data_IF_339948725636
#
_entry.id   IF_339948725636
#
_cell.length_a   1.000
_cell.length_b   1.000
_cell.length_c   1.000
_cell.angle_alpha   90.00
_cell.angle_beta   90.00
_cell.angle_gamma   90.00
#
_symmetry.space_group_name_H-M   'P 1'
#
loop_
_entity.id
_entity.type
_entity.pdbx_description
1 polymer ?
#
# COMPACT_ATOMS: atom_id res chain seq x y z
N UNK A 1 -3.70 -5.14 10.31
CA UNK A 1 -2.38 -5.50 9.90
C UNK A 1 -1.84 -4.06 8.93
N UNK A 2 -0.02 -3.78 9.28
CA UNK A 2 0.31 -2.94 8.77
C UNK A 2 1.81 -2.98 8.45
N UNK A 3 1.96 -2.35 7.09
CA UNK A 3 3.14 -2.68 6.77
C UNK A 3 4.02 -1.44 7.18
N UNK A 4 5.09 -0.82 6.89
CA UNK A 4 6.11 0.13 7.72
C UNK A 4 5.74 0.36 9.18
N UNK A 5 5.50 -0.71 9.97
CA UNK A 5 5.05 -0.74 10.97
C UNK A 5 6.02 0.91 12.27
N UNK A 6 7.00 0.44 11.85
CA UNK A 6 7.56 1.71 12.30
C UNK A 6 7.38 3.46 12.44
N UNK A 7 6.88 3.29 11.35
CA UNK A 7 6.15 4.83 10.98
C UNK A 7 4.99 4.88 11.23
N UNK A 8 3.86 3.58 11.25
CA UNK A 8 2.44 4.16 11.42
C UNK A 8 1.87 3.34 12.99
N UNK A 9 2.43 2.28 13.38
CA UNK A 9 2.03 1.56 14.63
C UNK A 9 1.57 2.35 15.60
N UNK A 10 2.41 3.62 16.07
CA UNK A 10 1.70 4.39 17.30
C UNK A 10 0.44 5.02 17.09
N UNK A 11 0.20 5.34 15.47
CA UNK A 11 -0.53 6.21 15.17
C UNK A 11 -2.10 5.85 15.10
N UNK A 12 -1.99 4.45 14.42
CA UNK A 12 -2.51 3.16 14.58
C UNK A 12 -3.39 2.92 15.92
N UNK A 13 -2.61 3.35 17.01
CA UNK A 13 -2.76 2.68 18.14
C UNK A 13 -3.77 3.69 19.07
N UNK A 14 -3.42 5.30 18.68
CA UNK A 14 -4.24 6.06 18.87
C UNK A 14 -5.12 6.43 18.72
N UNK A 15 -5.32 5.85 17.11
CA UNK A 15 -6.79 6.24 16.41
C UNK A 15 -7.69 4.59 17.48
N UNK A 16 -6.71 3.32 17.17
CA UNK A 16 -7.82 2.72 17.70
C UNK A 16 -8.12 2.66 19.28
N UNK A 17 -7.55 3.37 20.20
CA UNK A 17 -7.87 3.62 21.88
C UNK A 17 -9.05 4.44 21.68
N UNK A 18 -9.06 5.48 20.46
CA UNK A 18 -10.48 6.52 20.26
C UNK A 18 -11.42 5.69 19.71
N UNK A 19 -11.14 5.27 19.18
CA UNK A 19 -12.35 4.58 18.94
C UNK A 19 -13.00 3.25 19.12
N UNK A 20 -11.82 2.53 20.46
CA UNK A 20 -12.19 2.14 21.76
C UNK A 20 -13.29 2.36 22.61
N UNK A 21 -12.95 3.87 22.84
CA UNK A 21 -13.71 4.54 23.68
C UNK A 21 -15.09 5.50 23.03
N UNK A 22 -15.35 5.91 21.83
CA UNK A 22 -16.59 6.17 21.40
C UNK A 22 -16.93 5.26 20.97
N UNK A 23 -16.98 3.76 20.65
CA UNK A 23 -17.56 2.84 20.17
C UNK A 23 -17.44 1.73 20.47
N UNK A 24 -16.86 1.21 21.64
CA UNK A 24 -16.42 0.52 22.39
C UNK A 24 -15.82 -1.09 21.21
N UNK A 25 -15.51 -0.92 19.96
CA UNK A 25 -14.92 -1.63 19.13
C UNK A 25 -13.42 -1.84 19.62
N UNK A 26 -13.27 -3.07 20.05
CA UNK A 26 -11.75 -3.73 20.46
C UNK A 26 -10.74 -3.89 19.34
N UNK A 27 -9.87 -3.32 19.15
CA UNK A 27 -8.98 -3.76 17.81
C UNK A 27 -7.29 -4.04 18.50
N UNK A 28 -7.09 -4.83 17.56
CA UNK A 28 -5.98 -5.30 17.58
C UNK A 28 -4.96 -4.83 16.32
N UNK A 29 -3.70 -4.15 16.94
CA UNK A 29 -2.99 -3.49 16.07
C UNK A 29 -1.69 -4.65 15.90
N UNK A 30 -1.07 -4.52 14.51
CA UNK A 30 -0.33 -5.18 14.67
C UNK A 30 0.54 -4.87 13.18
N UNK A 31 1.67 -3.71 14.11
CA UNK A 31 2.36 -3.37 12.92
C UNK A 31 3.72 -4.63 12.80
N UNK A 32 3.96 -4.51 11.22
CA UNK A 32 4.93 -5.39 10.39
C UNK A 32 5.91 -4.59 10.33
N UNK A 33 7.15 -4.94 10.79
CA UNK A 33 8.80 -3.69 10.54
C UNK A 33 9.70 -4.51 10.42
N UNK A 34 10.74 -3.97 10.58
CA UNK A 34 12.09 -4.70 10.49
C UNK A 34 12.99 -3.95 11.81
N UNK A 35 14.02 -4.45 11.83
CA UNK A 35 14.71 -4.41 13.40
C UNK A 35 14.72 -2.35 13.32
N UNK A 36 15.26 -2.11 14.27
CA UNK A 36 15.51 -0.26 14.41
C UNK A 36 16.67 -0.12 13.61
N UNK A 37 16.50 0.70 13.00
CA UNK A 37 17.59 2.18 12.16
C UNK A 37 17.96 3.31 12.90
N UNK A 38 18.09 3.85 12.52
CA UNK A 38 18.40 5.51 12.37
C UNK A 38 17.09 6.03 12.03
N UNK A 39 16.62 5.52 10.91
CA UNK A 39 15.42 6.17 9.89
C UNK A 39 14.39 5.15 10.16
N UNK A 40 12.67 5.79 10.16
CA UNK A 40 11.06 4.85 10.09
C UNK A 40 11.62 4.18 9.28
N UNK A 41 11.90 4.05 8.01
CA UNK A 41 11.69 3.77 6.87
C UNK A 41 13.21 3.20 7.03
N UNK A 42 13.03 1.30 5.96
CA UNK A 42 14.00 0.90 5.62
C UNK A 42 13.79 0.10 4.13
N UNK A 43 14.73 1.69 3.37
CA UNK A 43 14.75 1.35 1.68
C UNK A 43 15.15 -0.26 1.46
N UNK A 44 15.70 -0.66 1.88
CA UNK A 44 16.46 -2.55 1.30
C UNK A 44 16.15 -3.26 2.14
N UNK A 45 15.52 -3.38 2.78
CA UNK A 45 14.16 -4.26 3.09
C UNK A 45 12.29 -3.93 2.67
N UNK A 46 12.25 -2.92 2.58
CA UNK A 46 10.79 -2.57 2.45
C UNK A 46 10.72 -2.78 0.73
N UNK A 47 11.62 -2.08 0.46
CA UNK A 47 11.91 -2.52 -1.42
C UNK A 47 11.32 -3.69 -2.14
N UNK A 48 11.95 -4.99 -1.49
CA UNK A 48 11.56 -6.10 -1.70
C UNK A 48 10.15 -6.66 -1.56
N UNK A 49 10.20 -6.25 0.25
CA UNK A 49 9.17 -7.05 0.26
C UNK A 49 7.80 -6.28 0.38
N UNK A 50 7.93 -4.69 -0.21
CA UNK A 50 6.50 -4.26 -0.44
C UNK A 50 6.23 -4.04 -2.03
N UNK A 51 7.09 -4.48 -3.41
CA UNK A 51 7.00 -4.56 -4.57
C UNK A 51 6.43 -5.51 -4.96
N UNK A 52 5.37 -5.65 -5.78
CA UNK A 52 4.87 -6.62 -6.87
C UNK A 52 5.92 -7.77 -7.38
N UNK A 53 5.85 -8.72 -7.64
CA UNK A 53 6.65 -9.45 -8.53
C UNK A 53 6.63 -9.10 -10.43
N UNK A 54 7.20 -8.36 -11.19
CA UNK A 54 7.05 -8.42 -12.88
C UNK A 54 6.78 -9.42 -13.30
N UNK A 55 6.26 -9.67 -14.12
CA UNK A 55 5.66 -10.45 -15.17
C UNK A 55 6.95 -10.92 -16.09
N UNK A 56 7.90 -10.31 -16.22
CA UNK A 56 9.01 -10.44 -16.65
C UNK A 56 10.36 -10.56 -15.81
N UNK A 57 10.34 -10.47 -14.83
CA UNK A 57 11.28 -10.51 -13.54
C UNK A 57 12.15 -9.12 -13.73
N UNK A 58 11.74 -8.02 -14.33
CA UNK A 58 12.54 -6.83 -15.26
C UNK A 58 11.80 -5.93 -13.67
N UNK A 59 12.80 -4.73 -12.91
CA UNK A 59 12.19 -3.34 -12.79
C UNK A 59 13.03 -2.56 -13.05
N UNK A 60 12.39 -0.98 -13.02
CA UNK A 60 12.99 0.02 -13.44
C UNK A 60 14.08 0.49 -12.11
N UNK A 61 15.28 0.65 -12.34
CA UNK A 61 16.15 1.27 -11.13
C UNK A 61 15.81 2.42 -10.57
N UNK A 62 15.81 2.50 -9.32
CA UNK A 62 15.95 3.67 -9.00
C UNK A 62 17.15 4.71 -9.21
N UNK A 63 17.52 5.63 -9.63
CA UNK A 63 18.88 6.71 -9.89
C UNK A 63 18.90 7.25 -8.73
N UNK A 64 20.57 7.88 -8.23
CA UNK A 64 21.07 8.76 -7.60
C UNK A 64 20.72 9.81 -8.47
N UNK A 65 21.09 11.21 -7.56
CA UNK A 65 21.06 12.47 -7.95
C UNK A 65 22.15 12.54 -8.90
N UNK A 66 23.18 11.78 -9.32
CA UNK A 66 24.11 11.66 -10.32
C UNK A 66 24.20 10.85 -11.73
N UNK A 67 22.68 10.40 -11.58
CA UNK A 67 22.30 9.72 -12.74
C UNK A 67 23.00 8.17 -12.80
N UNK A 68 23.34 7.57 -11.74
CA UNK A 68 23.84 6.32 -12.19
C UNK A 68 22.22 5.53 -11.03
N UNK A 69 22.38 4.43 -11.60
CA UNK A 69 21.35 3.20 -11.01
C UNK A 69 21.85 2.79 -10.21
N UNK A 70 20.97 2.41 -8.95
CA UNK A 70 21.11 1.95 -7.55
C UNK A 70 20.66 0.33 -7.98
N UNK A 71 21.61 -0.13 -8.36
CA UNK A 71 21.44 -1.76 -8.69
C UNK A 71 21.67 -2.53 -7.41
N UNK A 72 22.25 -1.66 -6.32
CA UNK A 72 21.89 -2.72 -4.95
C UNK A 72 20.54 -2.85 -4.51
N UNK A 73 19.49 -2.43 -5.32
CA UNK A 73 17.87 -2.38 -4.46
C UNK A 73 17.81 -3.84 -5.40
N UNK A 74 16.63 -4.28 -4.19
CA UNK A 74 15.93 -5.45 -4.81
C UNK A 74 14.51 -5.16 -4.97
N UNK A 75 13.82 -6.23 -5.20
CA UNK A 75 12.24 -6.01 -5.93
C UNK A 75 11.94 -7.18 -6.49
N UNK A 76 10.59 -6.91 -6.09
CA UNK A 76 9.16 -8.12 -6.67
C UNK A 76 9.25 -9.03 -5.21
N UNK A 77 9.57 -8.64 -4.15
CA UNK A 77 9.42 -9.88 -3.03
C UNK A 77 7.59 -10.16 -2.38
N UNK A 78 6.94 -9.10 -3.00
CA UNK A 78 5.67 -9.18 -2.12
C UNK A 78 4.84 -10.15 -1.60
N UNK A 79 4.86 -11.13 -2.95
CA UNK A 79 4.21 -12.62 -2.43
C UNK A 79 4.67 -13.58 -1.69
N UNK A 80 5.97 -13.05 -1.60
CA UNK A 80 7.00 -14.08 -0.38
C UNK A 80 6.28 -13.27 0.95
N UNK A 81 6.54 -12.02 0.83
CA UNK A 81 6.31 -11.32 2.47
C UNK A 81 4.49 -11.63 2.46
N UNK A 82 3.84 -11.22 1.46
CA UNK A 82 2.64 -11.86 2.61
C UNK A 82 2.16 -12.66 2.30
N UNK A 83 2.92 -14.04 2.02
CA UNK A 83 2.83 -15.43 2.18
C UNK A 83 3.20 -15.66 3.70
N UNK A 84 4.42 -15.09 4.11
CA UNK A 84 5.02 -14.76 5.42
C UNK A 84 3.72 -14.47 6.60
N UNK A 85 3.31 -13.44 5.97
CA UNK A 85 2.23 -12.75 6.86
C UNK A 85 0.80 -13.78 7.19
N UNK A 86 0.39 -14.28 6.02
CA UNK A 86 -0.67 -15.42 6.21
C UNK A 86 -0.07 -16.80 7.03
N UNK A 87 0.72 -17.37 6.74
CA UNK A 87 1.50 -18.65 7.24
C UNK A 87 2.00 -18.10 8.49
N UNK A 88 2.61 -17.18 8.66
CA UNK A 88 3.57 -16.85 10.14
C UNK A 88 3.25 -16.19 11.12
N UNK A 89 2.99 -14.72 10.27
CA UNK A 89 2.89 -13.91 11.34
C UNK A 89 1.11 -13.82 11.85
N UNK A 90 0.22 -14.35 11.18
CA UNK A 90 -1.01 -14.40 11.69
C UNK A 90 -1.39 -15.59 12.43
N UNK A 91 -0.82 -16.77 12.12
CA UNK A 91 -1.16 -17.81 13.35
C UNK A 91 -0.22 -17.37 14.19
N UNK A 92 0.57 -17.48 14.27
CA UNK A 92 1.54 -16.74 15.73
C UNK A 92 0.80 -15.22 16.42
N UNK A 93 -0.12 -14.16 16.18
CA UNK A 93 -0.46 -13.38 16.64
C UNK A 93 -1.85 -13.73 17.01
N UNK A 94 -2.52 -14.60 16.09
CA UNK A 94 -3.87 -15.21 16.58
C UNK A 94 -4.15 -16.40 17.31
N UNK A 95 -3.31 -16.94 17.39
CA UNK A 95 -2.92 -18.43 17.63
C UNK A 95 -2.29 -18.25 19.11
N UNK A 96 -1.17 -17.28 18.77
CA UNK A 96 0.04 -17.93 20.37
C UNK A 96 -0.39 -17.01 21.07
N UNK A 97 -0.10 -15.19 20.59
CA UNK A 97 -0.31 -14.45 21.20
C UNK A 97 -1.26 -14.20 21.89
N UNK A 98 -2.72 -14.56 21.01
CA UNK A 98 -3.77 -13.89 21.24
C UNK A 98 -4.95 -14.95 21.24
N UNK A 99 -4.52 -16.27 21.79
CA UNK A 99 -5.15 -17.82 21.76
C UNK A 99 -6.39 -18.13 22.19
N UNK A 100 -7.30 -17.12 22.22
CA UNK A 100 -8.45 -17.22 22.28
C UNK A 100 -9.35 -16.48 20.97
N UNK A 101 -8.23 -16.39 19.78
CA UNK A 101 -8.72 -15.79 18.31
C UNK A 101 -8.53 -17.25 17.57
N UNK A 102 -9.09 -17.31 16.52
CA UNK A 102 -9.42 -18.20 15.67
C UNK A 102 -8.38 -17.85 14.15
N UNK A 103 -7.95 -17.99 13.18
CA UNK A 103 -7.73 -17.39 11.82
C UNK A 103 -8.92 -17.94 11.32
N UNK A 104 -9.65 -19.12 11.55
CA UNK A 104 -10.75 -19.50 10.81
C UNK A 104 -12.06 -18.96 11.57
N UNK A 105 -11.74 -17.72 12.25
CA UNK A 105 -12.73 -17.20 13.11
C UNK A 105 -13.26 -15.81 12.28
N UNK A 106 -14.53 -16.00 11.11
CA UNK A 106 -14.96 -15.27 10.31
C UNK A 106 -15.44 -13.81 11.35
N UNK A 107 -15.84 -13.80 12.40
CA UNK A 107 -16.32 -12.69 13.24
C UNK A 107 -15.25 -12.05 13.16
N UNK A 108 -14.02 -12.20 13.27
CA UNK A 108 -13.02 -11.27 13.27
C UNK A 108 -12.81 -10.05 12.09
N UNK A 109 -12.64 -9.13 12.11
CA UNK A 109 -12.60 -9.03 10.61
C UNK A 109 -10.58 -8.23 10.95
N UNK A 110 -10.20 -8.69 9.46
CA UNK A 110 -8.96 -8.11 9.25
C UNK A 110 -8.82 -6.88 8.47
N UNK A 111 -7.83 -5.89 8.98
CA UNK A 111 -7.92 -5.08 7.76
C UNK A 111 -5.93 -4.89 7.46
N UNK A 112 -5.93 -4.78 6.09
CA UNK A 112 -4.15 -4.24 5.70
C UNK A 112 -4.33 -2.94 5.70
N UNK A 113 -3.59 -1.48 6.11
CA UNK A 113 -2.80 -0.76 5.85
C UNK A 113 -1.64 -0.47 5.35
N UNK A 114 -1.56 0.09 4.46
CA UNK A 114 -0.35 0.61 3.65
C UNK A 114 -0.11 1.93 3.04
N UNK A 115 1.01 2.35 2.72
CA UNK A 115 1.32 3.90 2.12
C UNK A 115 2.27 3.86 1.60
N UNK A 116 2.23 4.56 -0.04
CA UNK A 116 3.59 4.50 -0.76
C UNK A 116 3.61 3.20 -1.37
N UNK A 117 4.54 2.81 -1.29
CA UNK A 117 4.96 0.93 -1.39
C UNK A 117 3.85 0.10 -0.47
N UNK A 118 3.58 0.33 0.62
CA UNK A 118 2.94 -0.29 1.75
C UNK A 118 1.29 -0.13 0.77
N UNK A 119 1.01 0.92 0.19
CA UNK A 119 -0.13 1.02 0.05
C UNK A 119 -0.26 0.22 -1.71
N UNK A 120 0.89 0.28 -2.13
CA UNK A 120 0.88 -0.86 -3.43
C UNK A 120 0.89 -2.26 -3.37
N UNK A 121 1.72 -2.91 -2.16
CA UNK A 121 1.53 -4.02 -1.39
C UNK A 121 0.22 -4.23 -1.26
N UNK A 122 -0.70 -3.56 -0.19
CA UNK A 122 -1.75 -3.73 -0.03
C UNK A 122 -2.83 -3.48 -1.46
N UNK A 123 -2.20 -3.31 -2.21
CA UNK A 123 -3.40 -3.67 -3.99
C UNK A 123 -2.34 -4.79 -4.12
N UNK A 124 -1.44 -5.30 -3.79
CA UNK A 124 -1.14 -6.65 -4.66
C UNK A 124 -1.92 -8.12 -3.49
N UNK A 125 -1.74 -7.47 -2.30
CA UNK A 125 -2.49 -8.47 -1.16
C UNK A 125 -4.24 -8.78 -1.87
N UNK A 126 -4.78 -7.33 -2.21
CA UNK A 126 -5.92 -7.77 -2.40
C UNK A 126 -6.08 -8.45 -4.09
N UNK A 127 -5.01 -8.40 -4.96
CA UNK A 127 -5.22 -8.67 -6.12
C UNK A 127 -4.86 -10.39 -6.26
N UNK A 128 -3.95 -10.59 -5.46
CA UNK A 128 -3.72 -12.04 -5.58
C UNK A 128 -4.20 -13.16 -4.85
N UNK A 129 -4.66 -12.31 -3.53
CA UNK A 129 -5.02 -13.06 -1.91
C UNK A 129 -6.77 -12.11 -1.72
N UNK A 130 -7.65 -12.24 -2.55
CA UNK A 130 -8.60 -11.02 -2.21
C UNK A 130 -9.56 -12.06 -0.44
N UNK A 131 -9.89 -13.15 0.09
CA UNK A 131 -9.85 -13.46 1.16
C UNK A 131 -9.58 -13.32 1.94
N UNK A 132 -7.88 -12.74 1.71
CA UNK A 132 -7.04 -12.39 3.18
C UNK A 132 -6.96 -11.78 4.41
N UNK A 133 -7.81 -10.38 3.47
CA UNK A 133 -8.29 -10.01 4.08
C UNK A 133 -9.76 -9.12 3.99
N UNK A 134 -10.54 -8.86 4.90
CA UNK A 134 -12.07 -8.32 5.04
C UNK A 134 -11.60 -6.78 4.82
N UNK A 135 -10.54 -5.71 4.09
CA UNK A 135 -10.34 -4.66 4.26
C UNK A 135 -9.48 -4.16 3.65
N UNK A 136 -9.18 -3.31 2.92
CA UNK A 136 -7.73 -3.05 2.26
C UNK A 136 -7.82 -1.39 2.61
N UNK A 137 -7.19 -0.87 2.91
CA UNK A 137 -6.72 0.74 3.23
C UNK A 137 -5.28 1.17 2.31
N UNK A 138 -5.42 1.29 1.35
CA UNK A 138 -4.57 1.75 0.15
C UNK A 138 -4.45 3.32 0.13
N UNK A 139 -3.21 3.55 1.00
CA UNK A 139 -2.90 5.11 0.99
C UNK A 139 -2.14 6.04 -0.25
N UNK A 140 -2.24 6.83 -0.85
CA UNK A 140 -1.41 7.33 -2.28
C UNK A 140 -0.32 6.04 -2.42
N UNK A 141 -0.82 5.00 -3.39
CA UNK A 141 -0.52 3.70 -3.47
C UNK A 141 0.40 3.90 -4.87
N UNK A 142 1.80 3.47 -4.84
CA UNK A 142 2.75 3.78 -5.36
C UNK A 142 2.41 3.31 -7.11
N UNK A 143 1.23 3.39 -7.64
CA UNK A 143 0.64 2.45 -8.12
C UNK A 143 1.11 2.78 -10.58
N UNK A 144 2.02 3.82 -9.94
CA UNK A 144 2.67 4.07 -11.73
C UNK A 144 4.44 3.23 -11.17
N UNK A 145 4.83 2.69 -10.08
CA UNK A 145 6.07 1.83 -10.18
C UNK A 145 5.88 0.85 -11.10
N UNK A 146 7.56 0.78 -11.56
CA UNK A 146 7.66 -0.19 -12.59
C UNK A 146 6.36 -0.30 -14.09
N UNK A 147 6.30 0.92 -14.51
CA UNK A 147 5.62 1.61 -15.81
C UNK A 147 3.91 1.09 -15.35
N UNK A 148 3.28 0.80 -14.02
CA UNK A 148 2.14 0.92 -13.74
C UNK A 148 1.79 -0.69 -14.19
N UNK A 149 2.86 -1.53 -13.48
CA UNK A 149 3.11 -3.03 -13.75
C UNK A 149 2.37 -3.59 -12.93
N UNK A 150 1.36 -3.21 -11.82
CA UNK A 150 -0.02 -3.71 -11.05
C UNK A 150 -0.99 -3.70 -11.64
N UNK A 151 -1.46 -2.46 -12.43
CA UNK A 151 -2.53 -2.72 -12.87
C UNK A 151 -2.86 -3.74 -14.25
N UNK A 152 -1.30 -3.41 -15.05
CA UNK A 152 -1.39 -3.71 -16.07
C UNK A 152 -1.35 -6.08 -16.08
N UNK A 153 -0.94 -6.22 -14.91
CA UNK A 153 -0.98 -7.66 -14.53
C UNK A 153 -1.62 -7.92 -13.23
N UNK A 154 -1.55 -7.43 -12.40
CA UNK A 154 -1.84 -8.53 -11.02
C UNK A 154 -3.78 -7.75 -10.91
N UNK A 155 -3.74 -6.81 -11.39
CA UNK A 155 -5.41 -6.07 -11.67
C UNK A 155 -6.08 -6.77 -12.52
N UNK A 156 -5.39 -6.70 -13.99
CA UNK A 156 -6.30 -7.39 -14.83
C UNK A 156 -6.58 -9.07 -14.48
N UNK A 157 -5.13 -9.51 -14.11
CA UNK A 157 -5.82 -10.93 -13.97
C UNK A 157 -6.37 -11.64 -12.19
N UNK A 158 -6.78 -10.21 -11.55
CA UNK A 158 -8.03 -10.04 -10.85
C UNK A 158 -8.97 -9.84 -11.20
N UNK A 159 -9.26 -9.40 -12.40
CA UNK A 159 -10.69 -8.76 -12.89
C UNK A 159 -11.15 -9.59 -14.29
N UNK A 160 -10.03 -10.62 -14.62
CA UNK A 160 -10.84 -11.54 -15.41
C UNK A 160 -10.09 -12.50 -15.18
N UNK A 161 -10.09 -12.93 -13.44
CA UNK A 161 -10.15 -14.20 -12.58
C UNK A 161 -11.29 -14.40 -12.21
N UNK A 162 -11.35 -15.94 -11.43
CA UNK A 162 -12.88 -16.12 -11.15
C UNK A 162 -12.91 -15.82 -9.82
N UNK A 163 -14.51 -15.24 -9.69
CA UNK A 163 -14.65 -14.12 -8.36
C UNK A 163 -14.05 -15.28 -7.60
N UNK A 164 -14.05 -14.94 -5.95
CA UNK A 164 -14.14 -15.83 -4.90
C UNK A 164 -15.74 -16.74 -4.71
N UNK A 165 -15.59 -17.59 -4.50
CA UNK A 165 -17.24 -18.38 -4.15
C UNK A 165 -18.28 -17.03 -3.24
N UNK A 166 -19.50 -17.36 -3.80
CA UNK A 166 -20.49 -16.63 -2.84
C UNK A 166 -20.34 -16.65 -1.15
N UNK A 167 -19.92 -17.78 -0.85
CA UNK A 167 -19.43 -18.27 0.29
C UNK A 167 -18.49 -17.06 1.36
N UNK A 168 -17.63 -16.70 0.32
CA UNK A 168 -16.54 -15.50 0.60
C UNK A 168 -16.85 -14.19 1.02
N UNK A 169 -16.26 -13.86 1.93
CA UNK A 169 -16.63 -12.41 1.93
C UNK A 169 -15.71 -11.52 1.06
N UNK A 170 -16.64 -10.62 0.24
CA UNK A 170 -16.21 -9.75 -0.44
C UNK A 170 -14.97 -8.79 0.15
N UNK A 171 -13.43 -8.51 -0.01
CA UNK A 171 -13.27 -7.67 0.75
C UNK A 171 -13.36 -5.95 0.23
N UNK A 172 -13.44 -4.77 1.41
CA UNK A 172 -13.18 -3.65 1.23
C UNK A 172 -11.90 -2.90 0.55
N UNK A 173 -12.43 -1.92 -0.34
CA UNK A 173 -11.09 -1.36 -0.57
C UNK A 173 -11.83 0.26 -0.08
N UNK A 174 -10.28 0.70 -0.01
CA UNK A 174 -10.32 2.27 0.47
C UNK A 174 -9.30 2.95 -0.01
N UNK A 175 -9.09 3.90 -0.90
CA UNK A 175 -8.22 3.92 -1.51
C UNK A 175 -7.77 5.84 -1.25
N UNK A 176 -6.98 6.32 -0.58
CA UNK A 176 -6.97 7.45 -0.53
C UNK A 176 -5.36 8.07 -1.15
N UNK A 177 -5.58 9.29 -1.50
CA UNK A 177 -4.10 10.09 -1.94
C UNK A 177 -4.41 11.67 -1.42
N UNK A 178 -3.20 12.23 -1.46
CA UNK A 178 -3.04 13.69 -1.20
C UNK A 178 -3.88 14.14 -2.42
N UNK A 179 -4.15 16.05 -1.63
CA UNK A 179 -4.24 17.12 -3.23
C UNK A 179 -3.00 18.19 -2.95
N UNK A 180 -2.26 17.76 -2.65
CA UNK A 180 -1.05 18.77 -2.67
C UNK A 180 -0.62 19.51 -4.18
N UNK A 181 0.02 21.01 -4.32
CA UNK A 181 0.32 21.09 -5.50
C UNK A 181 1.97 20.56 -5.62
N UNK A 182 2.48 19.69 -5.02
CA UNK A 182 3.85 19.09 -4.84
C UNK A 182 3.71 17.78 -5.53
N UNK A 183 2.43 16.89 -5.59
CA UNK A 183 2.25 16.09 -5.96
C UNK A 183 1.23 16.02 -7.21
N UNK A 184 0.70 16.87 -7.43
CA UNK A 184 0.58 17.10 -9.03
C UNK A 184 1.21 18.59 -9.34
N UNK A 185 2.02 18.80 -10.61
CA UNK A 185 2.83 19.41 -10.82
C UNK A 185 1.79 20.62 -11.28
N UNK A 186 1.74 21.93 -10.59
CA UNK A 186 0.75 23.04 -11.30
C UNK A 186 1.39 23.36 -12.46
N UNK A 187 0.44 23.09 -13.53
CA UNK A 187 0.42 23.39 -15.09
C UNK A 187 -0.05 24.67 -15.18
N UNK A 188 0.74 25.40 -14.99
CA UNK A 188 0.32 26.94 -14.64
C UNK A 188 -1.00 27.12 -15.56
N UNK A 189 -1.53 28.07 -15.35
CA UNK A 189 -2.93 28.62 -15.79
C UNK A 189 -1.65 29.57 -16.71
N UNK A 190 -1.92 29.58 -17.93
CA UNK A 190 -1.09 30.89 -18.48
C UNK A 190 -2.10 31.94 -18.56
N UNK A 191 -2.08 33.56 -17.76
CA UNK A 191 -2.57 33.98 -17.52
C UNK A 191 -2.54 34.78 -18.91
N UNK A 192 -3.65 34.72 -19.80
CA UNK A 192 -4.10 35.84 -20.56
C UNK A 192 -3.84 37.32 -20.38
N UNK A 193 -3.40 38.41 -20.93
CA UNK A 193 -3.48 39.53 -20.46
C UNK A 193 -4.77 40.22 -20.29
N UNK A 194 -6.00 39.20 -19.44
CA UNK A 194 -7.41 39.91 -19.77
C UNK A 194 -7.64 40.01 -17.98
N UNK A 195 -7.28 39.42 -17.36
CA UNK A 195 -7.69 39.28 -16.10
C UNK A 195 -8.71 38.72 -15.20
N UNK A 196 -9.29 37.99 -16.17
CA UNK A 196 -11.16 37.33 -15.94
C UNK A 196 -10.84 35.52 -16.12
N UNK A 197 -11.11 34.97 -14.68
CA UNK A 197 -11.00 34.16 -14.40
C UNK A 197 -12.91 33.28 -15.02
N UNK A 198 -12.23 32.50 -16.13
CA UNK A 198 -13.11 31.55 -17.07
C UNK A 198 -13.09 30.16 -17.11
N UNK A 199 -13.61 29.33 -16.44
CA UNK A 199 -13.65 27.87 -16.33
C UNK A 199 -12.93 27.44 -17.24
N UNK A 200 -12.08 27.21 -17.57
CA UNK A 200 -11.45 26.13 -18.59
C UNK A 200 -11.29 24.68 -18.09
N UNK A 201 -12.01 23.69 -18.32
CA UNK A 201 -12.25 21.98 -18.50
C UNK A 201 -10.74 22.29 -18.44
N UNK A 202 -10.11 21.35 -17.62
CA UNK A 202 -8.64 20.92 -17.82
C UNK A 202 -8.29 19.60 -17.50
N UNK A 203 -9.56 19.13 -18.42
CA UNK A 203 -9.44 17.50 -19.26
C UNK A 203 -8.32 17.42 -20.23
N UNK A 204 -6.94 16.94 -19.22
CA UNK A 204 -6.26 16.23 -19.96
C UNK A 204 -5.72 15.28 -18.62
N UNK A 205 -6.37 14.34 -19.57
CA UNK A 205 -5.27 12.78 -19.26
C UNK A 205 -4.15 12.50 -19.41
N UNK A 206 -3.14 11.84 -18.92
CA UNK A 206 -1.36 12.33 -19.08
C UNK A 206 -0.97 12.76 -18.32
N UNK A 207 -0.35 12.57 -16.92
CA UNK A 207 0.97 12.57 -15.87
C UNK A 207 0.76 11.35 -15.37
N UNK A 208 2.05 11.08 -15.02
CA UNK A 208 2.17 9.84 -13.88
C UNK A 208 2.41 10.83 -12.70
N UNK A 209 1.83 10.30 -11.24
CA UNK A 209 2.40 10.76 -10.41
C UNK A 209 3.96 10.82 -9.93
N UNK A 210 4.11 12.01 -9.48
CA UNK A 210 5.76 12.00 -9.09
C UNK A 210 6.47 12.18 -7.41
N UNK A 211 7.31 11.13 -7.16
CA UNK A 211 7.80 10.67 -6.36
C UNK A 211 7.75 11.64 -4.68
N UNK A 212 7.50 11.83 -3.74
CA UNK A 212 7.77 12.29 -2.73
C UNK A 212 8.75 11.36 -1.94
N UNK A 213 9.94 11.19 -2.64
CA UNK A 213 11.14 10.60 -1.94
C UNK A 213 12.69 11.47 -2.16
N UNK A 214 12.67 12.44 -2.47
CA UNK A 214 14.22 13.12 -3.41
C UNK A 214 14.62 13.71 -1.56
N UNK A 215 13.87 13.12 -0.88
CA UNK A 215 14.99 13.28 0.27
C UNK A 215 15.25 12.77 1.81
N UNK A 216 15.85 11.25 1.17
CA UNK A 216 16.59 10.29 2.16
C UNK A 216 17.65 10.74 1.91
#
# INVERSE_FOLDING_TARGET
YLVDGNAYFFTAVDVSRRIDFTNNTKTIVVGISYPPSEYVYDLYRRGPDLTPPSADGKYEPLYYDNGEPQTHLKWGEADNFLAAIQHDIMPFVEGSLFGHLSFADKSIRRGLFGHSYGGLFSLNALYTKPTLFDAILAASPTIWWNKYSIVNFQENKFLTGVPPSPEGSCPSLILTWGSSKAEFPDKGCAKDAGGAWNRTNCDAEEDPMEESMSGL
#
